data_IF_382276773277
#
_entry.id   IF_382276773277
#
_cell.length_a   1.000
_cell.length_b   1.000
_cell.length_c   1.000
_cell.angle_alpha   90.00
_cell.angle_beta   90.00
_cell.angle_gamma   90.00
#
_symmetry.space_group_name_H-M   'P 1'
#
loop_
_entity.id
_entity.type
_entity.pdbx_description
1 polymer ?
#
# COMPACT_ATOMS: atom_id res chain seq x y z
N UNK A 1 -23.85 -0.18 17.69
CA UNK A 1 -23.72 -0.09 16.67
C UNK A 1 -24.55 1.32 15.25
N UNK A 2 -23.49 1.80 15.12
CA UNK A 2 -23.50 3.35 14.98
C UNK A 2 -23.36 3.78 13.56
N UNK A 3 -24.08 4.84 12.72
CA UNK A 3 -24.45 5.13 11.49
C UNK A 3 -23.69 6.02 10.94
N UNK A 4 -22.29 5.44 10.54
CA UNK A 4 -21.13 6.30 9.48
C UNK A 4 -21.27 6.14 8.12
N UNK A 5 -20.85 7.33 7.62
CA UNK A 5 -20.54 6.92 6.30
C UNK A 5 -18.76 7.08 5.93
N UNK A 6 -18.80 6.34 4.98
CA UNK A 6 -17.02 6.74 4.46
C UNK A 6 -16.70 7.46 3.47
N UNK A 7 -15.48 8.63 4.09
CA UNK A 7 -15.10 9.63 3.27
C UNK A 7 -13.50 9.48 2.71
N UNK A 8 -13.38 10.21 2.08
CA UNK A 8 -11.91 10.34 1.31
C UNK A 8 -11.79 11.31 1.26
N UNK A 9 -10.46 12.11 2.11
CA UNK A 9 -10.20 13.10 1.90
C UNK A 9 -8.99 13.75 0.53
N UNK A 10 -8.57 12.82 -0.31
CA UNK A 10 -7.01 12.62 -0.74
C UNK A 10 -7.74 11.45 -1.65
N UNK A 11 -7.07 11.48 -3.16
CA UNK A 11 -6.92 10.54 -4.26
C UNK A 11 -6.43 9.15 -3.55
N UNK A 12 -5.74 8.67 -3.12
CA UNK A 12 -5.32 7.62 -2.73
C UNK A 12 -5.21 7.91 -1.12
N UNK A 13 -6.20 8.43 -0.46
CA UNK A 13 -5.93 8.42 0.82
C UNK A 13 -6.79 7.27 1.62
N UNK A 14 -7.03 7.17 3.20
CA UNK A 14 -7.57 6.26 3.82
C UNK A 14 -8.85 6.77 4.06
N UNK A 15 -9.81 5.85 4.22
CA UNK A 15 -11.60 6.11 4.18
C UNK A 15 -11.74 6.61 5.48
N UNK A 16 -11.77 7.38 5.73
CA UNK A 16 -12.41 7.74 7.44
C UNK A 16 -13.37 7.55 7.88
N UNK A 17 -14.40 7.24 8.64
CA UNK A 17 -15.54 7.32 9.17
C UNK A 17 -16.33 8.35 9.69
N UNK A 18 -17.26 8.86 9.53
CA UNK A 18 -17.97 10.16 10.18
C UNK A 18 -19.33 9.89 10.18
N UNK A 19 -19.82 10.39 11.65
CA UNK A 19 -21.57 10.23 11.70
C UNK A 19 -22.07 11.47 10.68
N UNK A 20 -22.97 10.18 9.78
CA UNK A 20 -23.79 11.44 8.97
C UNK A 20 -24.84 12.69 9.65
N UNK A 21 -24.89 12.70 10.54
CA UNK A 21 -25.50 13.38 11.52
C UNK A 21 -27.21 13.52 11.12
N UNK A 22 -28.26 14.65 10.70
CA UNK A 22 -29.29 14.32 10.21
C UNK A 22 -29.50 14.72 8.72
N UNK A 23 -28.14 14.54 8.02
CA UNK A 23 -27.93 15.00 6.87
C UNK A 23 -28.43 13.45 5.92
N UNK A 24 -28.90 13.55 4.86
CA UNK A 24 -29.25 12.62 3.63
C UNK A 24 -27.97 12.97 2.20
N UNK A 25 -26.69 11.80 2.98
CA UNK A 25 -25.23 12.00 2.31
C UNK A 25 -25.69 10.46 1.38
N UNK A 26 -25.28 10.05 0.38
CA UNK A 26 -25.07 9.55 -0.91
C UNK A 26 -23.51 8.75 -1.34
N UNK A 27 -23.64 7.90 -1.52
CA UNK A 27 -22.46 7.32 -1.99
C UNK A 27 -21.82 8.83 -3.08
N UNK A 28 -20.96 9.43 -3.62
CA UNK A 28 -20.23 10.35 -4.78
C UNK A 28 -20.78 11.60 -4.12
N UNK A 29 -21.23 11.75 -3.24
CA UNK A 29 -21.50 13.45 -2.82
C UNK A 29 -20.37 13.46 -2.10
N UNK A 30 -20.06 15.12 -2.15
CA UNK A 30 -18.66 15.99 -1.76
C UNK A 30 -19.06 16.96 -0.60
N UNK A 31 -18.05 16.58 0.47
CA UNK A 31 -18.90 16.95 2.18
C UNK A 31 -18.06 17.46 2.85
N UNK A 32 -18.18 18.40 3.59
CA UNK A 32 -17.01 19.38 4.29
C UNK A 32 -16.88 18.76 5.55
N UNK A 33 -15.99 18.33 6.19
CA UNK A 33 -16.06 17.26 7.56
C UNK A 33 -14.65 18.28 8.45
N UNK A 34 -15.25 18.32 9.81
CA UNK A 34 -13.58 18.80 10.39
C UNK A 34 -12.88 17.45 10.85
N UNK A 35 -11.92 17.50 11.04
CA UNK A 35 -10.75 17.07 10.94
C UNK A 35 -9.63 17.26 11.93
N UNK A 36 -8.57 16.49 12.64
CA UNK A 36 -7.58 17.12 13.25
C UNK A 36 -6.82 17.97 12.82
N UNK A 37 -6.78 18.31 11.52
CA UNK A 37 -5.91 19.37 10.99
C UNK A 37 -6.76 20.25 10.64
N UNK A 38 -8.59 20.51 10.88
CA UNK A 38 -9.19 21.68 10.60
C UNK A 38 -9.89 20.88 9.77
N UNK A 39 -11.02 22.07 8.88
CA UNK A 39 -11.93 21.77 8.17
C UNK A 39 -11.14 21.49 6.54
N UNK A 40 -11.81 20.09 6.42
CA UNK A 40 -11.25 19.71 4.93
C UNK A 40 -12.43 19.16 3.79
N UNK A 41 -12.77 19.22 2.88
CA UNK A 41 -13.07 19.09 1.74
C UNK A 41 -13.01 17.21 1.24
N UNK A 42 -14.18 16.80 1.56
CA UNK A 42 -14.29 14.95 1.35
C UNK A 42 -14.91 14.61 0.32
N UNK A 43 -14.82 13.14 -0.23
CA UNK A 43 -15.69 12.65 -0.83
C UNK A 43 -15.90 11.18 -0.70
N UNK A 44 -17.72 11.39 -0.71
CA UNK A 44 -17.78 10.64 -0.15
C UNK A 44 -17.96 8.85 -0.88
N UNK A 45 -17.15 7.86 -0.60
CA UNK A 45 -16.79 6.74 -1.25
C UNK A 45 -17.65 5.64 -0.18
N UNK A 46 -18.43 5.64 0.92
CA UNK A 46 -19.34 4.47 1.07
C UNK A 46 -20.39 5.72 1.71
N UNK A 47 -21.83 4.96 0.94
CA UNK A 47 -22.82 5.08 1.70
C UNK A 47 -22.85 5.09 3.41
N UNK A 48 -24.25 5.05 3.80
CA UNK A 48 -24.94 5.20 5.65
C UNK A 48 -24.18 3.42 5.47
N UNK A 49 -23.66 3.06 6.13
CA UNK A 49 -23.84 1.93 6.84
C UNK A 49 -23.40 1.82 8.58
N UNK A 50 -24.12 0.30 8.84
CA UNK A 50 -24.10 0.48 10.09
C UNK A 50 -22.34 0.03 10.83
N UNK A 51 -21.71 -0.14 11.90
CA UNK A 51 -20.83 -0.03 11.65
C UNK A 51 -20.32 -0.46 13.38
N UNK A 52 -20.31 -1.57 14.16
CA UNK A 52 -19.83 -2.29 15.27
C UNK A 52 -19.27 -0.95 16.32
N UNK A 53 -19.43 -0.21 17.41
CA UNK A 53 -18.90 0.45 17.77
C UNK A 53 -17.30 0.04 18.38
N UNK A 54 -17.12 -0.88 18.33
CA UNK A 54 -15.25 -1.29 18.12
C UNK A 54 -14.81 -0.80 17.08
N UNK A 55 -15.15 -0.85 16.20
CA UNK A 55 -14.50 -0.55 15.24
C UNK A 55 -14.18 1.05 14.62
N UNK A 56 -14.86 1.41 15.52
CA UNK A 56 -14.74 3.32 14.77
C UNK A 56 -13.64 3.89 15.97
N UNK A 57 -13.07 4.94 15.83
CA UNK A 57 -11.89 5.52 16.45
C UNK A 57 -13.03 6.41 17.01
N UNK A 58 -13.12 6.48 17.97
CA UNK A 58 -13.68 7.81 19.20
C UNK A 58 -12.47 8.76 19.31
N UNK A 59 -13.03 10.00 19.34
CA UNK A 59 -14.40 10.39 18.90
C UNK A 59 -14.56 10.32 18.00
N UNK A 60 -16.05 9.79 17.23
CA UNK A 60 -16.76 9.53 16.25
C UNK A 60 -17.27 11.54 15.58
N UNK A 61 -16.64 12.00 14.86
CA UNK A 61 -16.88 13.50 14.17
C UNK A 61 -17.59 13.44 13.18
N UNK A 62 -18.82 14.43 13.35
CA UNK A 62 -19.81 14.79 12.25
C UNK A 62 -19.39 15.16 11.05
N UNK A 63 -20.08 14.60 9.88
CA UNK A 63 -20.37 15.77 8.48
C UNK A 63 -20.59 17.47 8.66
N UNK A 64 -19.94 18.22 8.90
CA UNK A 64 -20.41 19.80 8.84
C UNK A 64 -21.66 19.74 8.29
N UNK A 65 -21.23 19.41 6.73
CA UNK A 65 -22.28 19.88 6.16
C UNK A 65 -22.30 19.01 4.85
N UNK A 66 -22.92 18.93 3.31
CA UNK A 66 -22.99 18.94 2.10
C UNK A 66 -22.31 19.81 1.36
N UNK A 67 -21.37 19.53 0.66
CA UNK A 67 -20.80 20.56 -0.31
C UNK A 67 -21.13 21.29 -1.33
N UNK A 68 -21.10 22.54 -1.57
CA UNK A 68 -21.88 23.56 -2.22
C UNK A 68 -21.25 23.86 -3.37
N UNK A 69 -21.50 24.55 -4.10
CA UNK A 69 -20.72 24.79 -5.79
C UNK A 69 -19.95 25.72 -5.66
N UNK A 70 -19.74 26.63 -4.69
CA UNK A 70 -18.77 27.12 -3.89
C UNK A 70 -17.97 27.01 -3.55
N UNK A 71 -18.27 25.86 -2.50
CA UNK A 71 -17.06 25.14 -1.79
C UNK A 71 -16.00 24.08 -2.86
N UNK A 72 -16.98 23.73 -3.81
CA UNK A 72 -16.50 23.02 -4.97
C UNK A 72 -15.26 23.92 -6.05
N UNK A 73 -15.99 25.30 -6.29
CA UNK A 73 -15.50 26.18 -6.71
C UNK A 73 -13.66 26.79 -6.11
N UNK A 74 -13.99 26.53 -4.56
CA UNK A 74 -12.81 26.84 -3.76
C UNK A 74 -11.67 25.81 -3.81
N UNK A 75 -11.95 24.27 -4.04
CA UNK A 75 -11.76 23.65 -3.72
C UNK A 75 -10.41 23.04 -5.46
N UNK A 76 -11.01 23.80 -6.41
CA UNK A 76 -11.04 24.14 -7.88
C UNK A 76 -9.69 25.38 -7.84
N UNK A 77 -9.96 26.06 -6.99
CA UNK A 77 -8.93 27.27 -7.17
C UNK A 77 -7.96 27.02 -5.90
N UNK A 78 -8.02 26.43 -4.72
CA UNK A 78 -6.97 25.48 -4.37
C UNK A 78 -5.99 24.83 -4.88
N UNK A 79 -6.19 24.02 -6.14
CA UNK A 79 -5.84 23.08 -6.55
C UNK A 79 -5.21 24.09 -7.95
N UNK A 80 -5.77 25.28 -8.13
CA UNK A 80 -4.90 25.90 -9.16
C UNK A 80 -3.81 26.35 -8.31
N UNK A 81 -3.61 26.94 -7.37
CA UNK A 81 -2.49 28.10 -6.20
C UNK A 81 -1.34 26.97 -5.58
N UNK A 82 -2.05 26.11 -5.41
CA UNK A 82 -1.58 24.43 -5.28
C UNK A 82 -0.11 24.14 -6.37
N UNK A 83 -0.39 24.51 -7.52
CA UNK A 83 0.30 23.95 -8.73
C UNK A 83 1.51 25.75 -9.01
N UNK A 84 1.15 26.21 -8.44
CA UNK A 84 2.27 27.76 -8.66
C UNK A 84 2.57 27.64 -7.02
N UNK A 85 1.98 27.52 -5.66
CA UNK A 85 2.78 27.07 -4.61
C UNK A 85 4.40 26.62 -5.15
N UNK A 86 3.80 25.25 -5.71
CA UNK A 86 4.75 24.29 -5.81
C UNK A 86 6.39 24.60 -6.60
N UNK A 87 5.86 25.43 -7.96
CA UNK A 87 7.01 25.90 -8.82
C UNK A 87 7.47 27.03 -7.72
N UNK A 88 7.01 27.73 -7.24
CA UNK A 88 7.63 28.79 -6.25
C UNK A 88 8.71 28.40 -4.88
N UNK A 89 7.82 27.00 -4.62
CA UNK A 89 8.62 26.51 -3.73
C UNK A 89 9.63 26.13 -4.03
N UNK A 90 9.42 25.14 -5.20
CA UNK A 90 10.33 24.61 -5.87
C UNK A 90 11.82 25.64 -6.25
N UNK A 91 11.24 27.37 -7.26
CA UNK A 91 12.81 27.91 -7.15
C UNK A 91 13.32 28.32 -5.50
N UNK A 92 12.34 28.57 -4.59
CA UNK A 92 13.13 28.60 -3.35
C UNK A 92 13.97 27.33 -2.87
N UNK A 93 14.11 26.28 -3.75
CA UNK A 93 14.70 25.75 -2.90
C UNK A 93 15.87 25.59 -3.41
N UNK A 94 15.95 25.41 -4.64
CA UNK A 94 17.30 25.69 -5.38
C UNK A 94 17.55 27.15 -5.11
N UNK A 95 17.63 28.31 -5.31
CA UNK A 95 17.94 29.31 -4.28
C UNK A 95 18.76 29.34 -3.09
N UNK A 96 18.45 28.17 -2.13
CA UNK A 96 18.84 28.19 -0.86
C UNK A 96 19.61 26.80 -0.75
N UNK A 97 20.39 26.28 -2.02
CA UNK A 97 20.83 25.11 -2.28
C UNK A 97 20.16 23.75 -1.49
N UNK A 98 19.02 23.71 -1.23
CA UNK A 98 19.18 22.94 -0.29
C UNK A 98 18.65 21.17 -0.72
N UNK A 99 19.60 20.51 -0.52
CA UNK A 99 19.61 18.98 -0.83
C UNK A 99 18.40 18.56 -0.79
N UNK A 100 16.95 18.67 -0.92
CA UNK A 100 15.66 18.19 -1.17
C UNK A 100 14.76 17.94 -1.95
N UNK A 101 14.10 17.18 -1.69
CA UNK A 101 13.23 16.60 -3.79
C UNK A 101 11.79 17.04 -3.17
N UNK A 102 11.38 18.22 -3.12
CA UNK A 102 9.74 18.94 -3.42
C UNK A 102 9.20 17.87 -3.98
N UNK A 103 7.87 17.22 -3.55
CA UNK A 103 7.00 16.26 -3.90
C UNK A 103 5.59 16.62 -4.34
N UNK A 104 5.08 17.65 -3.05
CA UNK A 104 3.79 17.88 -3.42
C UNK A 104 3.29 18.80 -2.42
N UNK A 105 2.19 20.36 -3.39
CA UNK A 105 1.86 21.44 -2.20
C UNK A 105 0.48 21.48 -2.26
N UNK A 106 -0.05 21.45 -0.70
CA UNK A 106 -1.41 21.46 -0.34
C UNK A 106 -1.71 22.39 0.40
N UNK A 107 -2.98 23.08 0.04
CA UNK A 107 -3.45 24.20 0.58
C UNK A 107 -4.64 23.36 1.83
N UNK A 108 -4.61 24.01 2.80
CA UNK A 108 -5.63 23.32 3.39
C UNK A 108 -7.47 24.51 2.96
N UNK A 109 -8.39 23.43 3.07
CA UNK A 109 -9.78 23.79 2.39
C UNK A 109 -10.03 25.57 2.59
N UNK A 110 -9.67 26.05 4.37
CA UNK A 110 -9.69 27.00 4.42
C UNK A 110 -8.42 28.18 3.95
N UNK A 111 -7.85 27.96 3.37
CA UNK A 111 -6.86 28.38 2.81
C UNK A 111 -5.79 29.20 3.78
N UNK A 112 -5.34 28.92 5.35
CA UNK A 112 -4.88 29.04 6.07
C UNK A 112 -3.68 28.83 6.52
N UNK A 113 -3.33 27.81 5.64
CA UNK A 113 -2.16 26.73 5.78
C UNK A 113 -1.44 26.28 4.52
N UNK A 114 -0.11 26.35 3.90
CA UNK A 114 0.17 25.45 2.63
C UNK A 114 1.14 24.38 3.73
N UNK A 115 1.24 23.29 2.96
CA UNK A 115 1.73 22.00 3.38
C UNK A 115 2.47 21.75 1.86
N UNK A 116 4.06 21.79 2.00
CA UNK A 116 5.05 21.01 1.83
C UNK A 116 5.88 19.73 1.87
N UNK A 117 5.40 19.23 0.95
CA UNK A 117 5.82 17.47 1.02
C UNK A 117 7.23 16.99 0.50
N UNK A 118 8.04 16.57 1.03
CA UNK A 118 9.24 16.99 0.26
C UNK A 118 10.28 15.38 0.92
N UNK A 119 11.37 14.82 0.12
CA UNK A 119 12.16 13.61 0.79
C UNK A 119 13.60 14.18 0.78
N UNK A 120 14.36 13.38 1.71
CA UNK A 120 15.68 14.40 1.62
C UNK A 120 16.69 13.35 2.23
N UNK A 121 17.65 12.76 2.07
CA UNK A 121 18.57 11.74 3.00
C UNK A 121 18.88 11.99 4.12
N UNK A 122 18.53 12.97 4.89
CA UNK A 122 18.91 13.28 5.96
C UNK A 122 18.01 14.68 6.48
N UNK A 123 18.43 15.12 8.28
CA UNK A 123 18.08 16.17 8.43
C UNK A 123 17.97 17.74 7.51
N UNK A 124 17.18 18.23 7.13
CA UNK A 124 17.32 19.41 6.45
C UNK A 124 16.87 21.01 7.18
N UNK A 125 18.35 21.64 7.15
CA UNK A 125 17.65 23.36 7.91
C UNK A 125 17.09 23.88 7.04
N UNK A 126 15.80 24.21 6.94
CA UNK A 126 14.68 24.72 6.38
C UNK A 126 14.46 26.06 7.05
N UNK A 127 14.87 26.64 7.86
CA UNK A 127 14.22 27.44 8.45
C UNK A 127 14.62 29.18 7.70
N UNK A 128 15.19 29.05 6.94
CA UNK A 128 15.33 30.19 5.97
C UNK A 128 14.81 30.07 4.64
N UNK A 129 13.91 29.22 4.43
CA UNK A 129 13.29 28.67 3.28
C UNK A 129 11.62 28.83 3.75
N UNK A 130 11.60 28.60 5.03
CA UNK A 130 10.21 28.81 5.64
C UNK A 130 10.07 30.58 6.03
N UNK A 131 10.39 31.13 6.34
CA UNK A 131 10.53 32.75 6.07
C UNK A 131 10.21 33.54 4.72
N UNK A 132 11.28 33.27 3.71
CA UNK A 132 10.85 33.07 2.39
C UNK A 132 9.48 32.94 1.65
N UNK A 133 9.34 31.77 2.04
CA UNK A 133 7.75 31.08 1.54
C UNK A 133 7.00 31.69 2.49
N UNK A 134 6.96 31.95 3.62
CA UNK A 134 5.72 32.58 4.58
C UNK A 134 5.62 34.02 4.02
N UNK A 135 6.99 34.77 3.47
CA UNK A 135 6.39 36.16 2.77
C UNK A 135 6.03 36.04 1.70
N UNK A 136 6.02 35.44 1.12
CA UNK A 136 6.02 34.88 -0.88
C UNK A 136 3.95 34.79 -0.30
N UNK A 137 3.60 33.65 0.34
CA UNK A 137 2.21 33.59 0.53
C UNK A 137 1.52 33.92 1.54
N UNK A 138 2.18 34.77 2.46
CA UNK A 138 1.79 35.44 3.61
C UNK A 138 0.40 34.82 4.60
N UNK A 139 0.40 33.17 4.67
CA UNK A 139 -0.23 32.05 5.27
C UNK A 139 1.15 31.18 6.46
N UNK A 140 0.30 30.15 6.77
CA UNK A 140 1.10 29.51 7.52
C UNK A 140 1.82 28.37 6.94
N UNK A 141 3.01 28.31 6.87
CA UNK A 141 3.88 27.22 6.06
C UNK A 141 4.06 25.93 6.98
N UNK A 142 3.84 24.98 6.19
CA UNK A 142 4.48 23.78 7.30
C UNK A 142 5.20 23.03 6.16
N UNK A 143 6.33 21.81 6.17
CA UNK A 143 7.48 21.00 5.73
C UNK A 143 7.17 20.09 6.25
N UNK A 144 6.72 18.85 4.90
CA UNK A 144 6.70 17.79 6.06
C UNK A 144 7.66 16.81 5.11
N UNK A 145 8.28 16.42 5.99
CA UNK A 145 9.40 15.20 5.30
C UNK A 145 8.77 13.57 5.55
N UNK A 146 8.20 12.96 3.85
CA UNK A 146 7.92 12.18 3.92
C UNK A 146 8.78 10.74 3.29
N UNK A 147 8.11 9.67 3.42
CA UNK A 147 9.30 8.28 3.53
C UNK A 147 8.70 8.13 1.63
N UNK A 148 9.85 7.37 1.39
CA UNK A 148 10.14 6.99 0.26
C UNK A 148 8.43 6.43 -1.16
N UNK A 149 7.98 5.59 0.21
CA UNK A 149 6.55 5.06 -0.36
C UNK A 149 5.56 5.44 -0.23
N UNK A 150 5.75 6.56 0.40
CA UNK A 150 4.56 8.17 0.47
C UNK A 150 4.50 8.76 -1.08
N UNK A 151 5.86 9.23 -0.94
CA UNK A 151 6.32 9.62 -2.40
C UNK A 151 5.76 9.24 -3.78
N UNK A 152 6.12 8.03 -3.67
CA UNK A 152 5.74 6.82 -4.59
C UNK A 152 3.94 6.94 -4.77
N UNK A 153 3.07 6.69 -3.59
CA UNK A 153 2.41 6.59 -3.23
C UNK A 153 1.31 7.66 -4.21
N UNK A 154 1.57 9.27 -3.81
CA UNK A 154 1.51 10.44 -4.52
C UNK A 154 1.70 10.61 -6.03
N UNK A 155 2.76 10.30 -6.60
CA UNK A 155 3.37 10.38 -7.95
C UNK A 155 2.27 9.26 -8.59
N UNK A 156 1.90 8.10 -7.46
CA UNK A 156 1.62 7.12 -9.01
C UNK A 156 2.17 6.27 -9.70
N UNK A 157 1.76 5.57 -10.32
CA UNK A 157 2.48 4.75 -11.59
C UNK A 157 1.76 2.82 -11.99
N UNK A 158 2.47 2.73 -12.59
CA UNK A 158 2.48 1.25 -12.71
C UNK A 158 3.62 0.31 -12.26
N UNK A 159 2.97 -0.82 -11.68
CA UNK A 159 3.63 -2.22 -10.88
C UNK A 159 4.39 -2.97 -12.12
N UNK A 160 5.72 -3.57 -11.85
CA UNK A 160 6.03 -4.92 -12.43
C UNK A 160 5.16 -5.72 -13.07
N UNK A 161 3.68 -5.90 -12.54
CA UNK A 161 2.68 -6.78 -12.84
C UNK A 161 1.65 -6.01 -13.79
N UNK A 162 2.19 -5.05 -14.28
CA UNK A 162 1.09 -4.30 -15.03
C UNK A 162 0.02 -3.59 -14.56
N UNK A 163 -0.41 -3.14 -13.44
CA UNK A 163 -1.19 -2.58 -12.82
C UNK A 163 -0.94 -1.39 -12.22
N UNK A 164 -2.03 -0.33 -11.83
CA UNK A 164 -2.02 0.20 -11.53
C UNK A 164 -1.24 0.59 -9.71
N UNK A 165 0.30 1.36 -9.51
CA UNK A 165 0.17 0.57 -7.61
C UNK A 165 -0.46 0.53 -6.54
N UNK A 166 -0.47 -0.56 -5.78
CA UNK A 166 -1.74 -0.91 -4.76
C UNK A 166 -1.48 0.18 -3.97
N UNK A 167 -0.29 0.77 -3.71
CA UNK A 167 -0.56 2.32 -2.38
C UNK A 167 -0.72 3.35 -3.30
N UNK A 168 -1.11 3.46 -4.15
CA UNK A 168 -2.08 4.78 -5.11
C UNK A 168 -3.49 4.69 -5.49
N UNK A 169 -3.75 3.43 -5.41
CA UNK A 169 -5.25 3.14 -5.54
C UNK A 169 -6.01 2.52 -4.19
N UNK A 170 -5.79 1.15 -3.55
CA UNK A 170 -6.53 0.71 -2.79
C UNK A 170 -6.18 0.78 -1.23
N UNK A 171 -4.68 -0.03 -1.41
CA UNK A 171 -3.85 -0.03 -0.38
C UNK A 171 -3.54 0.94 0.07
N UNK A 172 -4.02 1.64 1.53
CA UNK A 172 -4.02 2.96 2.09
C UNK A 172 -3.07 2.82 3.41
N UNK A 173 -3.25 1.61 3.96
CA UNK A 173 -2.32 1.41 5.28
C UNK A 173 -1.44 0.01 4.87
N UNK A 174 -0.49 0.66 5.56
CA UNK A 174 0.81 -0.96 5.06
C UNK A 174 1.00 -1.82 6.32
N UNK A 175 0.92 -2.86 6.69
CA UNK A 175 1.66 -4.00 7.21
C UNK A 175 3.65 -4.16 7.18
N UNK A 176 4.12 -4.81 8.41
CA UNK A 176 5.47 -4.64 7.70
C UNK A 176 5.44 -5.88 6.95
N UNK A 177 6.36 -5.84 6.24
CA UNK A 177 6.64 -6.84 5.25
C UNK A 177 7.89 -7.69 5.57
N UNK A 178 7.82 -8.94 5.43
CA UNK A 178 9.14 -9.35 5.51
C UNK A 178 9.23 -10.68 4.86
N UNK A 179 10.61 -11.02 4.15
CA UNK A 179 10.72 -11.99 3.30
C UNK A 179 10.28 -13.58 3.00
N UNK A 180 9.89 -14.13 4.52
CA UNK A 180 9.42 -14.72 4.73
C UNK A 180 8.21 -14.87 3.51
N UNK A 181 7.34 -14.00 3.33
CA UNK A 181 5.92 -13.76 2.50
C UNK A 181 6.42 -13.94 1.07
N UNK A 182 7.40 -12.95 0.68
CA UNK A 182 8.15 -14.16 -0.30
C UNK A 182 8.85 -15.02 -0.88
N UNK A 183 8.87 -15.81 0.15
CA UNK A 183 9.30 -17.26 0.13
C UNK A 183 8.22 -17.69 -0.37
N UNK A 184 6.78 -17.91 0.76
CA UNK A 184 6.17 -18.30 0.90
C UNK A 184 5.11 -18.63 -0.28
N UNK A 185 5.26 -17.85 -1.12
CA UNK A 185 4.91 -16.78 -2.62
C UNK A 185 5.48 -17.35 -3.25
N UNK A 186 6.77 -18.21 -2.93
CA UNK A 186 7.51 -18.95 -4.50
C UNK A 186 7.89 -18.01 -5.52
N UNK A 187 8.44 -16.53 -5.06
CA UNK A 187 9.18 -15.34 -5.34
C UNK A 187 10.43 -15.31 -5.16
N UNK A 188 11.18 -15.65 -6.61
CA UNK A 188 12.51 -15.26 -6.62
C UNK A 188 13.59 -14.21 -5.40
N UNK A 189 14.26 -14.69 -4.61
CA UNK A 189 14.76 -13.65 -3.46
C UNK A 189 15.61 -12.49 -4.15
N UNK A 190 15.57 -12.67 -5.47
CA UNK A 190 16.22 -11.49 -6.23
C UNK A 190 15.81 -9.87 -5.77
N UNK A 191 16.39 -9.24 -5.34
CA UNK A 191 16.11 -7.76 -4.48
C UNK A 191 15.17 -7.19 -5.24
N UNK A 192 15.70 -7.60 -6.83
CA UNK A 192 14.98 -6.72 -8.28
C UNK A 192 13.11 -6.77 -8.36
N UNK A 193 13.12 -8.29 -8.20
CA UNK A 193 11.66 -9.04 -8.37
C UNK A 193 11.17 -8.90 -6.85
N UNK A 194 11.58 -8.97 -5.80
CA UNK A 194 10.64 -8.57 -4.46
C UNK A 194 10.75 -6.92 -4.27
N UNK A 195 10.97 -5.78 -4.60
CA UNK A 195 10.79 -4.68 -4.68
C UNK A 195 9.86 -3.86 -5.23
N UNK A 196 9.77 -3.14 -4.70
CA UNK A 196 8.36 -2.25 -5.11
C UNK A 196 9.40 -1.04 -6.43
N UNK A 197 8.50 -0.23 -6.96
CA UNK A 197 9.30 0.86 -7.73
C UNK A 197 9.69 1.88 -6.47
N UNK A 198 9.16 1.60 -5.50
CA UNK A 198 9.28 2.81 -3.95
C UNK A 198 10.71 2.42 -3.48
N UNK A 199 11.70 0.94 -4.06
CA UNK A 199 13.15 0.64 -3.37
C UNK A 199 12.21 -0.73 -2.30
N UNK A 200 11.33 -0.30 -1.53
CA UNK A 200 11.16 -1.15 -0.48
C UNK A 200 10.25 -2.79 -1.05
N UNK A 201 10.70 -3.36 -0.34
CA UNK A 201 9.85 -4.92 -0.12
C UNK A 201 8.26 -4.05 -0.92
N UNK A 202 7.90 -5.72 -1.67
CA UNK A 202 6.41 -5.07 -2.08
C UNK A 202 5.48 -5.33 -1.07
N UNK A 203 4.28 -4.08 -1.05
CA UNK A 203 3.21 -4.13 -0.04
C UNK A 203 1.96 -5.26 -0.54
N UNK A 204 2.05 -5.30 -1.72
CA UNK A 204 1.27 -6.79 -2.21
C UNK A 204 1.47 -8.04 -1.70
N UNK A 205 2.70 -8.23 -1.46
CA UNK A 205 3.07 -9.52 -0.54
C UNK A 205 1.93 -9.97 0.99
N UNK A 206 2.41 -8.98 1.86
CA UNK A 206 1.84 -8.77 3.12
C UNK A 206 -0.49 -8.54 2.57
N UNK A 207 0.07 -8.06 1.52
CA UNK A 207 -1.69 -8.21 1.41
C UNK A 207 -2.03 -9.59 0.50
N UNK A 208 -1.19 -10.95 -0.19
CA UNK A 208 -1.81 -11.42 -0.35
C UNK A 208 -1.51 -12.87 0.74
N UNK A 209 -0.46 -12.62 1.75
CA UNK A 209 -0.18 -13.69 2.66
C UNK A 209 -0.52 -14.69 2.91
N UNK A 210 -2.25 -14.05 3.91
CA UNK A 210 -3.31 -14.93 4.24
C UNK A 210 -3.85 -16.07 3.04
N UNK A 211 -4.10 -15.51 1.82
CA UNK A 211 -4.50 -16.26 0.67
C UNK A 211 -3.65 -17.23 0.09
N UNK A 212 -2.24 -17.24 0.22
CA UNK A 212 -1.17 -17.94 0.10
C UNK A 212 -0.67 -19.37 1.16
N UNK A 213 -1.04 -18.47 2.29
CA UNK A 213 -0.75 -19.36 3.38
C UNK A 213 -2.32 -20.77 3.29
N UNK A 214 -3.14 -20.07 3.10
CA UNK A 214 -4.44 -20.90 3.39
C UNK A 214 -4.60 -21.95 1.92
N UNK A 215 -4.06 -21.68 0.50
CA UNK A 215 -3.49 -22.38 -0.78
C UNK A 215 -2.48 -23.68 -0.35
N UNK A 216 -1.42 -22.68 0.16
CA UNK A 216 0.21 -23.72 0.50
C UNK A 216 -0.55 -24.95 1.44
N UNK A 217 -1.47 -24.67 2.29
CA UNK A 217 -2.02 -25.50 3.45
C UNK A 217 -2.54 -26.81 2.85
N UNK A 218 -3.00 -26.70 1.24
CA UNK A 218 -3.20 -27.55 0.68
C UNK A 218 -2.20 -28.91 -0.89
N UNK A 219 -1.36 -28.22 -0.50
CA UNK A 219 -0.19 -28.60 -1.41
C UNK A 219 1.04 -28.96 -1.18
N UNK A 220 1.80 -30.16 -1.09
CA UNK A 220 2.58 -30.74 -0.99
C UNK A 220 3.92 -29.98 -1.16
N UNK A 221 4.77 -30.37 -0.47
CA UNK A 221 6.59 -29.44 0.06
C UNK A 221 7.03 -29.97 -1.51
N UNK A 222 7.67 -28.99 -1.98
CA UNK A 222 9.01 -29.41 -3.10
C UNK A 222 10.22 -30.74 -2.34
N UNK A 223 9.91 -31.34 -2.96
CA UNK A 223 10.73 -32.96 -2.64
C UNK A 223 10.21 -33.97 -1.68
N UNK A 224 8.83 -33.95 -1.85
CA UNK A 224 8.26 -34.53 -0.81
C UNK A 224 7.67 -35.72 -1.62
N UNK A 225 7.60 -37.10 -1.25
CA UNK A 225 7.19 -38.10 -2.06
C UNK A 225 5.65 -37.93 -2.14
N UNK A 226 5.24 -38.34 -3.48
CA UNK A 226 3.63 -38.30 -3.32
C UNK A 226 3.31 -39.11 -4.02
N UNK A 227 2.06 -39.98 -3.76
CA UNK A 227 1.37 -41.15 -4.65
C UNK A 227 0.45 -40.35 -5.61
N UNK A 228 0.62 -40.88 -6.85
CA UNK A 228 -0.85 -40.22 -8.06
C UNK A 228 -2.16 -41.09 -8.08
N UNK A 229 -2.75 -40.46 -8.41
CA UNK A 229 -4.42 -41.48 -8.66
C UNK A 229 -4.19 -42.57 -9.21
N UNK A 230 -2.96 -42.62 -9.94
CA UNK A 230 -3.47 -43.89 -11.06
C UNK A 230 -2.06 -44.73 -10.14
N UNK A 231 -1.62 -44.53 -8.84
CA UNK A 231 -0.75 -45.34 -8.34
C UNK A 231 0.59 -45.28 -7.95
N UNK A 232 1.49 -44.21 -9.58
CA UNK A 232 2.58 -43.95 -9.44
C UNK A 232 3.10 -43.00 -8.22
N UNK A 233 4.23 -43.59 -7.73
CA UNK A 233 5.12 -42.53 -6.99
C UNK A 233 6.07 -41.90 -7.48
N UNK A 234 5.64 -40.62 -7.09
CA UNK A 234 7.19 -39.50 -7.60
C UNK A 234 7.64 -38.51 -6.44
N UNK A 235 8.05 -37.93 -7.37
CA UNK A 235 8.87 -37.00 -6.30
C UNK A 235 8.54 -35.35 -6.55
N UNK A 236 8.16 -34.56 -5.59
CA UNK A 236 7.82 -32.90 -6.21
C UNK A 236 8.86 -32.13 -6.38
N UNK A 237 8.93 -31.83 -8.00
CA UNK A 237 9.83 -30.90 -8.66
C UNK A 237 9.66 -29.67 -8.36
N UNK A 238 7.81 -28.68 -8.91
CA UNK A 238 7.63 -28.12 -8.67
C UNK A 238 5.85 -27.88 -8.01
N UNK A 239 5.71 -26.53 -7.56
CA UNK A 239 3.91 -26.21 -7.25
C UNK A 239 3.99 -24.72 -7.74
N UNK A 240 2.50 -24.90 -8.49
CA UNK A 240 2.02 -24.05 -8.62
C UNK A 240 0.89 -23.55 -8.07
N UNK A 241 0.63 -22.74 -6.93
CA UNK A 241 0.23 -22.05 -5.81
C UNK A 241 -0.92 -21.77 -6.25
N UNK A 242 -1.44 -20.68 -6.74
CA UNK A 242 -2.67 -20.37 -7.30
C UNK A 242 -3.36 -20.87 -8.08
N UNK A 243 -2.71 -22.31 -9.15
CA UNK A 243 -2.92 -23.00 -10.02
C UNK A 243 -3.70 -24.27 -9.45
N UNK A 244 -2.83 -24.61 -7.97
CA UNK A 244 -3.21 -25.92 -7.30
C UNK A 244 -2.80 -27.01 -8.41
N UNK A 245 -1.42 -26.80 -9.38
CA UNK A 245 -0.89 -27.80 -9.66
C UNK A 245 0.33 -27.84 -9.53
N UNK A 246 0.81 -28.97 -9.33
CA UNK A 246 1.98 -30.08 -9.16
C UNK A 246 2.73 -30.62 -9.91
N UNK A 247 3.93 -30.34 -9.92
CA UNK A 247 5.19 -31.43 -10.78
C UNK A 247 5.64 -32.03 -10.20
N UNK A 248 5.18 -33.55 -10.78
CA UNK A 248 5.86 -34.83 -9.93
C UNK A 248 6.59 -35.65 -10.90
N UNK A 249 8.27 -35.87 -10.81
CA UNK A 249 8.95 -36.44 -11.19
C UNK A 249 8.22 -38.42 -10.61
N UNK A 250 7.80 -38.95 -11.89
CA UNK A 250 6.86 -40.11 -11.96
C UNK A 250 8.90 -41.02 -12.18
N UNK A 251 8.42 -42.32 -11.45
CA UNK A 251 9.56 -43.29 -12.00
C UNK A 251 8.25 -44.29 -12.78
N UNK A 252 8.70 -45.00 -13.93
CA UNK A 252 7.40 -45.74 -14.58
C UNK A 252 8.39 -46.97 -14.17
N UNK A 253 7.63 -48.32 -14.66
CA UNK A 253 7.93 -49.14 -14.90
C UNK A 253 9.52 -49.87 -15.45
N UNK A 254 10.15 -49.38 -16.34
CA UNK A 254 11.09 -49.58 -16.62
C UNK A 254 12.04 -48.53 -16.21
N UNK A 255 12.29 -47.95 -14.90
CA UNK A 255 13.00 -47.14 -14.19
C UNK A 255 12.97 -45.62 -14.95
N UNK A 256 12.37 -45.27 -16.22
CA UNK A 256 12.35 -44.15 -16.83
C UNK A 256 11.93 -43.30 -15.62
N UNK A 257 12.35 -41.77 -15.73
CA UNK A 257 12.11 -40.87 -14.55
C UNK A 257 10.67 -39.69 -16.09
N UNK A 258 10.07 -39.51 -15.41
CA UNK A 258 8.43 -38.69 -16.37
C UNK A 258 8.61 -37.47 -15.75
N UNK A 259 8.21 -36.38 -16.10
CA UNK A 259 7.46 -35.41 -15.43
C UNK A 259 6.44 -35.22 -15.84
N UNK A 260 5.20 -35.58 -15.06
CA UNK A 260 3.56 -35.37 -15.12
C UNK A 260 3.24 -33.98 -14.08
N UNK A 261 2.56 -33.09 -14.50
CA UNK A 261 1.76 -32.35 -14.06
C UNK A 261 0.33 -33.10 -13.40
N UNK A 262 -0.02 -32.83 -12.32
CA UNK A 262 -0.94 -33.04 -11.73
C UNK A 262 -2.12 -32.18 -10.93
N UNK A 263 -3.27 -32.09 -10.48
CA UNK A 263 -4.15 -31.45 -9.47
C UNK A 263 -3.43 -31.75 -8.20
N UNK A 264 -3.48 -30.88 -6.92
CA UNK A 264 -3.41 -31.19 -5.77
C UNK A 264 -4.24 -32.23 -5.18
N UNK A 265 -5.83 -32.41 -5.76
CA UNK A 265 -6.58 -33.30 -5.44
C UNK A 265 -6.48 -34.55 -6.08
N UNK A 266 -5.86 -34.78 -7.14
CA UNK A 266 -5.23 -36.46 -7.59
C UNK A 266 -3.89 -36.84 -6.56
N UNK A 267 -3.53 -36.03 -5.39
CA UNK A 267 -2.04 -36.81 -5.14
C UNK A 267 -2.72 -36.77 -3.30
N UNK A 268 -1.73 -38.30 -3.32
CA UNK A 268 -2.14 -38.75 -2.21
C UNK A 268 -0.52 -38.30 -1.29
N UNK A 269 -0.62 -37.51 -0.26
CA UNK A 269 0.34 -36.85 0.41
C UNK A 269 0.43 -36.65 1.78
N UNK A 270 1.40 -36.73 2.67
CA UNK A 270 0.81 -36.14 4.08
C UNK A 270 1.15 -34.38 4.23
N UNK A 271 -0.11 -34.18 4.77
CA UNK A 271 -0.68 -32.43 4.83
C UNK A 271 1.27 -32.15 5.57
N UNK A 272 1.41 -30.82 5.43
CA UNK A 272 2.36 -30.01 5.86
C UNK A 272 2.40 -29.93 7.25
N UNK A 273 3.19 -30.51 8.41
CA UNK A 273 3.41 -29.84 9.17
C UNK A 273 3.91 -28.52 9.14
N UNK A 274 3.26 -27.13 9.97
CA UNK A 274 3.67 -26.28 10.05
C UNK A 274 5.57 -25.79 10.16
N UNK A 275 6.59 -25.83 9.28
CA UNK A 275 7.96 -26.08 10.07
C UNK A 275 8.36 -24.49 9.49
N UNK A 276 8.75 -24.21 10.53
CA UNK A 276 9.07 -23.09 10.71
C UNK A 276 10.29 -22.42 10.58
N UNK A 277 11.19 -23.55 9.44
CA UNK A 277 12.38 -23.04 9.29
C UNK A 277 12.98 -23.30 7.91
N UNK A 278 12.83 -22.24 6.97
CA UNK A 278 13.59 -22.48 5.97
C UNK A 278 14.94 -21.49 6.40
N UNK A 279 16.19 -22.17 6.34
CA UNK A 279 17.40 -21.37 6.94
C UNK A 279 17.79 -20.39 5.81
N UNK A 280 17.75 -19.34 5.60
CA UNK A 280 18.67 -18.26 4.58
C UNK A 280 20.10 -18.49 5.04
N UNK A 281 20.96 -18.51 4.21
CA UNK A 281 22.66 -18.40 4.16
C UNK A 281 22.41 -16.74 4.74
N UNK A 282 23.85 -16.81 5.23
CA UNK A 282 23.54 -15.65 6.08
C UNK A 282 24.50 -14.37 5.12
N UNK A 283 24.68 -14.79 3.76
CA UNK A 283 24.70 -13.54 2.90
C UNK A 283 23.13 -12.85 2.42
N UNK A 284 22.16 -13.97 2.30
CA UNK A 284 21.16 -13.12 1.95
C UNK A 284 20.47 -13.15 3.01
N UNK A 285 20.27 -13.17 4.15
CA UNK A 285 19.98 -12.68 5.67
C UNK A 285 20.57 -11.07 6.18
N UNK A 286 21.74 -11.38 5.44
CA UNK A 286 22.49 -9.55 5.48
C UNK A 286 22.07 -8.50 4.09
N UNK A 287 21.97 -8.94 2.56
CA UNK A 287 21.17 -8.44 2.26
C UNK A 287 19.76 -8.00 2.48
N UNK A 288 19.29 -8.84 2.83
CA UNK A 288 17.83 -9.23 2.96
C UNK A 288 17.60 -7.79 4.34
N UNK A 289 18.25 -7.88 5.34
CA UNK A 289 18.15 -7.05 6.48
C UNK A 289 18.56 -6.04 6.42
N UNK A 290 18.74 -5.18 4.76
CA UNK A 290 18.89 -4.13 4.27
C UNK A 290 17.91 -3.01 3.77
N UNK A 291 16.81 -4.50 3.14
CA UNK A 291 15.45 -4.47 2.70
C UNK A 291 14.74 -3.71 4.06
N UNK A 292 14.75 -4.33 5.32
CA UNK A 292 13.83 -4.54 5.92
C UNK A 292 14.12 -3.16 6.92
N UNK A 293 15.21 -2.82 6.92
CA UNK A 293 15.97 -1.79 8.20
C UNK A 293 15.40 -0.02 8.16
N UNK A 294 14.99 0.17 6.13
CA UNK A 294 13.96 1.22 5.87
C UNK A 294 12.24 1.38 5.69
#
# INVERSE_FOLDING_TARGET
MTKVIGVRLRQAGKVYYFSPGKLHIRKGDKVIVETARGVEFGHVVAGVKEVPDEDIMQPLKSVIRIATDEDKRNEEKNREKEKEAFDICLEKIRKHELDMKLINAEYTFDGNKVLFYFTADGRIDFRELVKDLAAVFRTRIELRQIGVRDETKIRGGIGICGRPLCCSTYLSEFAPVSIKMAKEQNLSLNPTKISGVCGRLMCCLTNEEETYEELNSRLPAIGDYVTTRDGLKGEVQSVSVLRQLVKVVVTMDDDEKEIREYRADELRFKPRKKKNDMKLTKEEMRELSALEKE
#
